data_IF_471840607669
#
_entry.id   IF_471840607669
#
_cell.length_a   1.000
_cell.length_b   1.000
_cell.length_c   1.000
_cell.angle_alpha   90.00
_cell.angle_beta   90.00
_cell.angle_gamma   90.00
#
_symmetry.space_group_name_H-M   'P 1'
#
loop_
_entity.id
_entity.type
_entity.pdbx_description
1 polymer ?
#
# COMPACT_ATOMS: atom_id res chain seq x y z
N UNK A 1 -3.76 -0.51 17.72
CA UNK A 1 -4.39 0.32 16.66
C UNK A 1 -5.82 0.49 16.92
N UNK A 2 -6.39 1.94 16.89
CA UNK A 2 -7.95 1.98 17.14
C UNK A 2 -8.91 1.78 15.44
N UNK A 3 -10.01 1.60 15.95
CA UNK A 3 -10.56 0.58 14.76
C UNK A 3 -10.44 2.22 13.35
N UNK A 4 -10.28 3.24 13.77
CA UNK A 4 -10.46 4.71 12.96
C UNK A 4 -9.09 4.34 11.98
N UNK A 5 -8.41 4.44 12.31
CA UNK A 5 -6.86 4.08 12.12
C UNK A 5 -6.89 2.76 11.05
N UNK A 6 -7.46 1.63 11.55
CA UNK A 6 -7.76 0.04 11.05
C UNK A 6 -8.58 0.59 9.60
N UNK A 7 -9.51 1.14 9.75
CA UNK A 7 -10.74 1.53 8.62
C UNK A 7 -9.52 2.12 7.10
N UNK A 8 -8.69 3.41 7.81
CA UNK A 8 -8.30 4.34 6.82
C UNK A 8 -6.66 2.92 6.08
N UNK A 9 -6.64 2.24 6.68
CA UNK A 9 -5.41 1.65 6.16
C UNK A 9 -5.82 0.28 5.32
N UNK A 10 -6.91 -0.20 5.64
CA UNK A 10 -7.76 -1.05 4.76
C UNK A 10 -8.56 -0.57 3.47
N UNK A 11 -8.97 0.34 3.41
CA UNK A 11 -9.21 1.64 2.65
C UNK A 11 -7.93 1.35 1.57
N UNK A 12 -6.67 2.33 1.94
CA UNK A 12 -5.80 2.39 1.20
C UNK A 12 -5.10 1.07 0.76
N UNK A 13 -5.13 0.15 1.31
CA UNK A 13 -5.29 -1.17 1.16
C UNK A 13 -5.63 -1.61 -0.37
N UNK A 14 -7.11 -1.24 -0.33
CA UNK A 14 -8.40 -2.20 -1.41
C UNK A 14 -8.05 -1.31 -2.39
N UNK A 15 -7.68 -0.03 -2.31
CA UNK A 15 -7.27 1.33 -3.40
C UNK A 15 -5.80 0.33 -3.86
N UNK A 16 -4.80 0.22 -3.51
CA UNK A 16 -3.95 0.03 -3.65
C UNK A 16 -3.67 -1.33 -4.96
N UNK A 17 -4.16 -2.46 -4.25
CA UNK A 17 -4.35 -3.71 -4.71
C UNK A 17 -5.37 -3.46 -5.93
N UNK A 18 -6.23 -2.43 -6.14
CA UNK A 18 -6.89 -2.28 -7.39
C UNK A 18 -6.18 -1.84 -8.55
N UNK A 19 -5.18 -0.87 -8.18
CA UNK A 19 -4.27 -0.10 -9.08
C UNK A 19 -3.12 -1.49 -9.67
N UNK A 20 -2.93 -1.91 -8.92
CA UNK A 20 -1.95 -3.53 -9.10
C UNK A 20 -2.63 -4.29 -10.22
N UNK A 21 -3.77 -3.97 -9.75
CA UNK A 21 -4.27 -5.32 -10.67
C UNK A 21 -4.62 -4.23 -12.16
N UNK A 22 -5.07 -3.17 -12.36
CA UNK A 22 -5.15 -2.61 -13.32
C UNK A 22 -3.77 -1.71 -14.04
N UNK A 23 -2.75 -1.68 -13.16
CA UNK A 23 -1.35 -1.54 -14.08
C UNK A 23 -0.66 -2.53 -14.53
N UNK A 24 -1.00 -3.37 -14.05
CA UNK A 24 0.37 -4.71 -13.97
C UNK A 24 -0.18 -5.76 -13.95
N UNK A 25 -1.98 -5.91 -14.07
CA UNK A 25 -2.39 -7.24 -14.53
C UNK A 25 -1.93 -8.19 -13.87
N UNK A 26 -2.04 -8.08 -12.49
CA UNK A 26 -1.92 -8.91 -11.22
C UNK A 26 -3.16 -9.46 -11.33
N UNK A 27 -3.41 -10.60 -10.68
CA UNK A 27 -4.54 -11.34 -10.17
C UNK A 27 -4.83 -10.80 -9.04
N UNK A 28 -5.94 -10.73 -7.71
CA UNK A 28 -6.06 -10.26 -6.93
C UNK A 28 -5.21 -10.76 -5.70
N UNK A 29 -4.80 -12.32 -5.37
CA UNK A 29 -4.29 -12.85 -4.88
C UNK A 29 -2.82 -12.36 -5.30
N UNK A 30 -2.17 -11.71 -6.02
CA UNK A 30 -1.09 -11.63 -6.31
C UNK A 30 -1.09 -10.43 -5.80
N UNK A 31 -1.52 -9.34 -6.16
CA UNK A 31 -2.01 -7.58 -5.80
C UNK A 31 -1.79 -7.87 -4.47
N UNK A 32 -2.46 -8.21 -3.47
CA UNK A 32 -2.84 -8.69 -2.23
C UNK A 32 -1.08 -9.25 -1.31
N UNK A 33 -0.77 -10.14 -2.08
CA UNK A 33 0.61 -10.35 -1.69
C UNK A 33 1.47 -9.26 -1.98
N UNK A 34 1.52 -8.98 -2.89
CA UNK A 34 3.11 -8.08 -3.42
C UNK A 34 2.87 -7.16 -2.37
N UNK A 35 1.11 -6.32 -1.99
CA UNK A 35 1.34 -4.99 -1.56
C UNK A 35 1.88 -5.31 0.25
N UNK A 36 1.32 -6.70 0.48
CA UNK A 36 1.05 -7.35 1.53
C UNK A 36 2.82 -7.14 2.42
N UNK A 37 3.81 -8.23 1.51
CA UNK A 37 4.86 -8.01 1.68
C UNK A 37 5.79 -6.96 1.32
N UNK A 38 5.51 -5.72 1.66
CA UNK A 38 6.20 -4.58 0.91
C UNK A 38 6.76 -3.59 2.04
N UNK A 39 7.65 -2.50 1.71
CA UNK A 39 7.96 -1.95 3.24
C UNK A 39 6.74 -1.10 3.11
N UNK A 40 6.56 -0.51 2.22
CA UNK A 40 5.38 0.13 2.07
C UNK A 40 3.83 -0.18 3.05
N UNK A 41 3.50 -1.33 2.92
CA UNK A 41 2.50 -1.73 3.56
C UNK A 41 3.40 -1.33 5.40
N UNK A 42 4.40 -2.00 5.59
CA UNK A 42 4.84 -2.15 6.68
C UNK A 42 5.12 -0.21 7.49
N UNK A 43 5.31 0.31 6.55
CA UNK A 43 5.04 2.00 7.08
C UNK A 43 4.05 2.64 6.99
N UNK A 44 2.84 1.97 6.20
CA UNK A 44 1.58 2.00 6.43
C UNK A 44 0.72 1.52 7.38
N UNK A 45 1.27 0.24 7.81
CA UNK A 45 0.90 0.03 9.61
C UNK A 45 1.26 0.69 10.49
N UNK A 46 2.52 1.92 10.16
CA UNK A 46 2.77 2.05 11.93
C UNK A 46 2.30 3.39 11.70
N UNK A 47 1.55 3.35 12.87
CA UNK A 47 0.85 4.57 13.32
C UNK A 47 2.10 6.02 13.17
N UNK A 48 3.21 5.55 13.51
CA UNK A 48 4.14 6.56 13.90
C UNK A 48 4.67 7.44 12.20
N UNK A 49 4.31 7.17 11.48
CA UNK A 49 4.58 7.17 10.07
C UNK A 49 3.75 8.24 9.40
N UNK A 50 2.33 8.32 9.77
CA UNK A 50 1.49 9.03 9.39
C UNK A 50 0.99 8.41 7.94
N UNK A 51 1.40 7.55 7.62
CA UNK A 51 0.86 7.09 5.79
C UNK A 51 -0.46 6.95 5.83
N UNK A 52 -1.16 6.30 6.65
CA UNK A 52 -2.50 6.45 6.98
C UNK A 52 -3.29 7.29 6.41
N UNK A 53 -3.17 8.80 6.98
CA UNK A 53 -3.46 9.98 7.07
C UNK A 53 -3.71 10.49 5.14
N UNK A 54 -2.33 9.98 4.02
CA UNK A 54 -2.49 10.41 3.54
C UNK A 54 -3.30 9.49 2.28
N UNK A 55 -3.23 9.91 0.68
CA UNK A 55 -3.81 9.71 -0.17
C UNK A 55 -3.29 8.12 -0.75
N UNK A 56 -4.16 7.32 -1.20
CA UNK A 56 -3.71 5.91 -1.85
C UNK A 56 -3.06 6.06 -3.02
N UNK A 57 -3.12 7.18 -3.88
CA UNK A 57 -2.09 7.92 -4.51
C UNK A 57 -0.70 8.12 -4.50
N UNK A 58 -0.80 8.78 -3.05
CA UNK A 58 0.82 8.58 -3.09
C UNK A 58 1.28 7.54 -2.20
N UNK A 59 0.86 6.83 -1.50
CA UNK A 59 1.32 5.56 -1.34
C UNK A 59 1.58 4.76 -2.11
N UNK A 60 0.83 4.87 -3.46
CA UNK A 60 1.13 3.72 -4.16
C UNK A 60 1.70 4.17 -5.69
N UNK A 61 2.26 5.52 -5.32
CA UNK A 61 3.56 6.16 -5.65
C UNK A 61 4.55 5.64 -4.91
N UNK A 62 4.87 5.82 -3.64
CA UNK A 62 6.05 5.11 -2.62
C UNK A 62 5.86 3.44 -3.15
N UNK A 63 5.13 2.43 -3.20
CA UNK A 63 5.51 1.19 -3.97
C UNK A 63 5.79 0.97 -4.79
N UNK A 64 5.60 1.97 -6.17
CA UNK A 64 6.17 1.63 -7.42
C UNK A 64 7.30 1.99 -7.17
N UNK A 65 7.80 3.17 -6.68
CA UNK A 65 9.09 3.43 -6.08
C UNK A 65 10.03 2.10 -5.62
N UNK A 66 9.09 1.77 -5.07
CA UNK A 66 9.64 0.10 -4.10
C UNK A 66 9.93 -0.62 -5.04
N UNK A 67 9.10 -1.22 -5.63
CA UNK A 67 8.65 -1.90 -6.55
C UNK A 67 10.13 -2.40 -7.85
N UNK A 68 9.88 -0.57 -8.34
CA UNK A 68 10.99 -0.58 -9.34
C UNK A 68 12.77 -0.56 -9.11
N UNK A 69 12.48 0.13 -7.95
CA UNK A 69 13.96 0.06 -7.07
C UNK A 69 14.62 -0.83 -6.24
N UNK A 70 13.65 -1.85 -5.61
CA UNK A 70 13.65 -2.98 -4.52
C UNK A 70 13.77 -2.18 -3.03
N UNK A 71 13.55 -0.85 -3.11
CA UNK A 71 13.34 -0.23 -1.78
C UNK A 71 12.79 1.06 -2.05
N UNK A 72 12.51 1.30 -0.83
CA UNK A 72 11.60 2.65 -0.80
C UNK A 72 12.83 3.68 -0.74
N UNK A 73 12.73 4.87 -1.39
CA UNK A 73 13.61 5.86 -1.58
C UNK A 73 13.79 7.25 -1.05
#
# INVERSE_FOLDING_TARGET
MNKRVQYLIEGITKDITIYLMDDEGYELPEALSIFHNSETFAKLSDEDTGLYIESSAYVYEILKGELKYGKIQ
#
